data_IF_138756067030
#
_entry.id   IF_138756067030
#
_cell.length_a   1.000
_cell.length_b   1.000
_cell.length_c   1.000
_cell.angle_alpha   90.00
_cell.angle_beta   90.00
_cell.angle_gamma   90.00
#
_symmetry.space_group_name_H-M   'P 1'
#
loop_
_entity.id
_entity.type
_entity.pdbx_description
1 polymer ?
#
# COMPACT_ATOMS: atom_id res chain seq x y z
N UNK A 1 -1.03 32.16 14.85
CA UNK A 1 -2.57 31.18 14.76
C UNK A 1 -2.25 30.20 15.35
N UNK A 2 -3.07 29.13 16.14
CA UNK A 2 -3.68 27.90 16.77
C UNK A 2 -3.03 26.80 15.67
N UNK A 3 -1.86 26.27 15.58
CA UNK A 3 -1.40 25.03 14.73
C UNK A 3 -2.68 24.17 14.86
N UNK A 4 -3.12 23.46 13.91
CA UNK A 4 -4.15 22.27 13.73
C UNK A 4 -2.83 21.36 13.26
N UNK A 5 -3.24 20.36 14.45
CA UNK A 5 -2.22 19.26 14.35
C UNK A 5 -2.92 18.16 13.83
N UNK A 6 -2.54 17.45 12.66
CA UNK A 6 -3.26 16.15 12.77
C UNK A 6 -3.02 15.15 13.72
N UNK A 7 -4.15 14.54 14.08
CA UNK A 7 -4.14 13.07 15.03
C UNK A 7 -2.42 12.37 14.42
N UNK A 8 -2.24 11.95 13.52
CA UNK A 8 -0.53 11.28 13.39
C UNK A 8 -0.02 12.24 13.65
N UNK A 9 0.28 13.56 13.46
CA UNK A 9 1.53 14.87 14.35
C UNK A 9 1.68 14.44 15.21
N UNK A 10 0.30 14.40 15.90
CA UNK A 10 0.71 14.10 17.26
C UNK A 10 1.41 12.52 17.94
N UNK A 11 0.42 12.08 17.08
CA UNK A 11 1.14 10.20 17.80
C UNK A 11 2.21 10.18 17.30
N UNK A 12 3.06 10.64 16.21
CA UNK A 12 4.38 10.93 15.65
C UNK A 12 5.13 11.69 16.79
N UNK A 13 4.89 12.14 17.50
CA UNK A 13 5.41 13.50 18.55
C UNK A 13 5.79 11.94 19.99
N UNK A 14 4.56 11.37 19.92
CA UNK A 14 4.29 10.66 21.14
C UNK A 14 5.03 9.52 20.94
N UNK A 15 4.86 8.50 20.35
CA UNK A 15 5.99 7.48 19.95
C UNK A 15 7.52 7.40 19.98
N UNK A 16 8.15 8.80 19.02
CA UNK A 16 8.91 9.02 19.65
C UNK A 16 9.85 8.47 17.87
N UNK A 17 10.62 8.56 17.83
CA UNK A 17 11.38 8.08 16.46
C UNK A 17 12.22 6.94 16.36
N UNK A 18 11.44 5.93 16.92
CA UNK A 18 12.27 4.70 17.28
C UNK A 18 11.29 3.61 17.12
N UNK A 19 9.72 3.70 16.52
CA UNK A 19 8.99 2.68 16.59
C UNK A 19 9.33 2.19 15.05
N UNK A 20 10.51 0.72 15.14
CA UNK A 20 10.98 0.28 14.33
C UNK A 20 9.62 -1.01 14.09
N UNK A 21 9.19 -0.96 12.85
CA UNK A 21 8.59 -1.92 12.46
C UNK A 21 8.82 -3.24 13.41
N UNK A 22 8.36 -4.04 13.50
CA UNK A 22 9.02 -5.36 13.68
C UNK A 22 9.35 -5.93 12.60
N UNK A 23 11.01 -6.51 12.24
CA UNK A 23 11.20 -6.93 11.10
C UNK A 23 10.11 -8.34 10.26
N UNK A 24 9.93 -8.46 11.61
CA UNK A 24 8.29 -10.18 11.18
C UNK A 24 6.83 -9.28 10.93
N UNK A 25 6.77 -7.86 10.72
CA UNK A 25 5.40 -7.20 9.72
C UNK A 25 6.15 -6.56 8.44
N UNK A 26 7.09 -6.15 8.50
CA UNK A 26 8.31 -6.04 7.17
C UNK A 26 8.40 -7.10 5.88
N UNK A 27 8.43 -8.06 6.78
CA UNK A 27 8.37 -9.92 6.23
C UNK A 27 6.92 -10.20 5.60
N UNK A 28 6.01 -9.81 6.50
CA UNK A 28 4.45 -10.42 6.01
C UNK A 28 3.99 -9.42 5.12
N UNK A 29 4.03 -8.10 5.37
CA UNK A 29 3.79 -7.02 3.78
C UNK A 29 4.25 -7.58 3.01
N UNK A 30 6.33 -7.76 2.45
CA UNK A 30 6.51 -8.25 1.31
C UNK A 30 5.65 -9.77 0.87
N UNK A 31 6.00 -10.66 1.64
CA UNK A 31 5.25 -11.30 1.34
C UNK A 31 3.27 -11.25 1.18
N UNK A 32 2.87 -10.76 1.41
CA UNK A 32 1.40 -10.50 0.88
C UNK A 32 1.99 -9.76 -0.30
N UNK A 33 2.51 -8.63 -0.52
CA UNK A 33 2.69 -7.57 -2.21
C UNK A 33 3.44 -8.95 -3.18
N UNK A 34 4.25 -10.07 -2.49
CA UNK A 34 4.41 -10.91 -3.56
C UNK A 34 3.33 -11.75 -3.57
N UNK A 35 2.42 -12.59 -3.03
CA UNK A 35 1.24 -13.01 -2.94
C UNK A 35 0.16 -12.09 -4.10
N UNK A 36 -0.10 -10.72 -3.85
CA UNK A 36 -0.97 -10.02 -4.87
C UNK A 36 -0.40 -10.15 -6.54
N UNK A 37 0.91 -9.94 -6.32
CA UNK A 37 1.25 -10.47 -7.72
C UNK A 37 0.96 -11.38 -8.26
N UNK A 38 1.41 -12.62 -7.60
CA UNK A 38 1.04 -13.74 -8.43
C UNK A 38 -0.53 -14.13 -8.14
N UNK A 39 -1.11 -13.70 -7.97
CA UNK A 39 -2.80 -13.56 -8.07
C UNK A 39 -3.45 -13.09 -9.30
N UNK A 40 -2.77 -11.30 -9.13
CA UNK A 40 -2.91 -10.88 -10.60
C UNK A 40 -2.60 -11.81 -11.83
N UNK A 41 -1.42 -12.14 -11.98
CA UNK A 41 -1.04 -12.89 -12.94
C UNK A 41 -1.77 -14.02 -13.19
N UNK A 42 -2.20 -14.56 -12.26
CA UNK A 42 -2.97 -15.80 -12.48
C UNK A 42 -4.50 -15.75 -12.46
N UNK A 43 -5.10 -14.51 -12.59
CA UNK A 43 -6.30 -13.79 -12.95
C UNK A 43 -6.31 -13.53 -14.50
N UNK A 44 -5.17 -12.70 -14.88
CA UNK A 44 -4.95 -12.58 -16.06
C UNK A 44 -5.23 -13.76 -16.64
N UNK A 45 -4.30 -14.70 -16.95
CA UNK A 45 -4.20 -15.95 -16.98
C UNK A 45 -5.39 -16.51 -17.17
N UNK A 46 -6.48 -16.55 -16.07
CA UNK A 46 -7.40 -17.10 -16.38
C UNK A 46 -8.67 -16.82 -17.02
N UNK A 47 -8.09 -14.79 -18.01
CA UNK A 47 -9.03 -14.29 -18.09
C UNK A 47 -8.54 -14.90 -19.56
N UNK A 48 -7.85 -14.46 -20.06
CA UNK A 48 -7.06 -15.11 -21.33
C UNK A 48 -7.47 -16.49 -21.82
N UNK A 49 -8.19 -17.69 -21.16
CA UNK A 49 -8.32 -19.02 -21.33
C UNK A 49 -9.71 -18.88 -21.03
N UNK A 50 -10.50 -17.49 -20.38
CA UNK A 50 -12.47 -17.91 -20.57
C UNK A 50 -12.56 -17.70 -21.80
N UNK A 51 -13.84 -18.64 -21.86
CA UNK A 51 -14.84 -18.45 -23.29
C UNK A 51 -16.05 -17.48 -23.49
N UNK A 52 -16.26 -17.47 -22.28
CA UNK A 52 -17.70 -16.66 -22.50
C UNK A 52 -17.29 -14.95 -21.82
N UNK A 53 -17.85 -13.61 -22.40
CA UNK A 53 -17.64 -12.60 -22.12
C UNK A 53 -17.56 -11.60 -21.00
N UNK A 54 -18.76 -12.51 -20.21
CA UNK A 54 -18.77 -12.46 -18.68
C UNK A 54 -17.83 -12.86 -18.08
N UNK A 55 -17.53 -13.86 -18.01
CA UNK A 55 -15.82 -14.72 -17.75
C UNK A 55 -14.89 -14.06 -17.19
N UNK A 56 -14.66 -13.02 -18.63
CA UNK A 56 -13.04 -12.33 -18.73
C UNK A 56 -13.35 -11.10 -18.00
N UNK A 57 -14.46 -10.16 -18.31
CA UNK A 57 -14.86 -9.22 -17.50
C UNK A 57 -14.68 -9.57 -15.93
N UNK A 58 -14.91 -10.88 -15.64
CA UNK A 58 -14.79 -11.02 -14.25
C UNK A 58 -13.74 -11.13 -14.10
N UNK A 59 -12.75 -12.25 -14.14
CA UNK A 59 -11.26 -12.28 -14.63
C UNK A 59 -10.30 -10.70 -14.21
N UNK A 60 -10.90 -9.53 -15.19
CA UNK A 60 -10.26 -8.15 -15.15
C UNK A 60 -10.14 -7.80 -14.40
N UNK A 61 -11.92 -7.69 -13.70
CA UNK A 61 -11.97 -7.09 -12.51
C UNK A 61 -10.91 -7.65 -11.29
N UNK A 62 -10.84 -8.33 -11.01
CA UNK A 62 -10.45 -9.27 -10.00
C UNK A 62 -8.87 -9.01 -10.14
N UNK A 63 -8.11 -9.19 -11.39
CA UNK A 63 -7.13 -8.53 -11.71
C UNK A 63 -6.87 -7.28 -11.25
N UNK A 64 -7.53 -6.42 -11.87
CA UNK A 64 -7.86 -4.98 -11.36
C UNK A 64 -7.57 -4.75 -10.09
N UNK A 65 -8.41 -5.25 -9.07
CA UNK A 65 -8.26 -5.42 -7.73
C UNK A 65 -7.02 -5.99 -7.10
N UNK A 66 -6.51 -6.87 -7.22
CA UNK A 66 -5.09 -6.97 -7.03
C UNK A 66 -3.94 -6.38 -7.10
N UNK A 67 -3.87 -5.24 -8.17
CA UNK A 67 -3.21 -4.17 -8.21
C UNK A 67 -3.49 -3.13 -7.45
N UNK A 68 -4.55 -3.01 -7.13
CA UNK A 68 -5.06 -1.68 -5.62
C UNK A 68 -4.54 -2.12 -4.54
N UNK A 69 -5.13 -3.60 -4.04
CA UNK A 69 -4.24 -4.22 -2.85
C UNK A 69 -2.82 -4.62 -2.97
N UNK A 70 -2.50 -4.49 -4.09
CA UNK A 70 -0.96 -4.21 -4.04
C UNK A 70 -0.08 -2.71 -3.61
N UNK A 71 -0.70 -1.64 -4.37
CA UNK A 71 -0.18 -0.76 -3.86
C UNK A 71 -0.88 0.04 -2.82
N UNK A 72 -2.09 -0.30 -2.03
CA UNK A 72 -2.26 0.15 -0.63
C UNK A 72 -0.95 -0.94 0.34
N UNK A 73 -0.40 -2.49 0.17
CA UNK A 73 0.18 -2.66 0.38
C UNK A 73 1.78 -2.43 0.19
N UNK A 74 2.24 -1.81 -0.51
CA UNK A 74 3.50 -0.81 -0.72
C UNK A 74 3.42 0.35 -0.41
N UNK A 75 2.14 1.28 -0.51
CA UNK A 75 2.31 2.24 0.47
C UNK A 75 2.46 1.78 2.69
N UNK A 76 1.75 1.16 2.64
CA UNK A 76 2.03 0.91 4.03
C UNK A 76 3.56 0.24 4.24
N UNK A 77 4.03 -0.65 3.57
CA UNK A 77 5.42 -0.97 3.51
C UNK A 77 6.75 0.21 3.90
N UNK A 78 6.59 1.15 2.59
CA UNK A 78 7.36 2.67 2.58
C UNK A 78 6.97 3.41 4.09
N UNK A 79 5.63 3.28 4.31
CA UNK A 79 5.15 3.79 5.76
C UNK A 79 6.36 2.86 7.26
N UNK A 80 5.94 1.89 6.63
CA UNK A 80 6.76 1.08 7.84
C UNK A 80 8.60 1.11 8.17
N UNK A 81 8.71 1.31 6.46
CA UNK A 81 9.87 1.17 6.50
C UNK A 81 11.08 2.67 6.62
N UNK A 82 10.29 3.95 6.85
CA UNK A 82 10.37 5.13 6.88
C UNK A 82 9.50 5.74 6.64
N UNK A 83 8.85 5.89 8.43
CA UNK A 83 7.70 6.84 8.84
C UNK A 83 8.26 8.34 8.16
N UNK A 84 9.11 8.87 8.50
CA UNK A 84 9.61 10.82 8.34
C UNK A 84 9.26 10.97 7.39
N UNK A 85 9.83 9.64 6.24
CA UNK A 85 10.26 9.94 4.62
C UNK A 85 9.24 9.91 3.79
N UNK A 86 7.72 9.33 4.87
CA UNK A 86 6.43 8.60 4.06
C UNK A 86 5.57 10.15 4.07
N UNK A 87 5.61 10.61 5.36
CA UNK A 87 5.18 11.61 5.82
C UNK A 87 5.12 12.79 5.29
N UNK A 88 6.55 13.13 4.55
CA UNK A 88 7.17 14.62 4.00
C UNK A 88 6.66 14.18 2.56
N UNK A 89 6.42 12.88 1.75
CA UNK A 89 6.54 12.94 0.83
C UNK A 89 4.94 12.74 0.53
N UNK A 90 4.01 12.38 1.26
CA UNK A 90 2.32 11.77 1.53
C UNK A 90 1.66 13.12 2.06
N UNK A 91 2.19 13.38 3.03
CA UNK A 91 1.35 14.59 3.59
C UNK A 91 1.88 16.02 3.45
N UNK A 92 2.77 16.31 2.98
CA UNK A 92 3.69 17.60 2.69
C UNK A 92 4.24 17.64 1.53
N UNK A 93 3.77 17.93 0.24
CA UNK A 93 3.72 18.08 -1.00
C UNK A 93 4.10 19.64 -0.87
N UNK A 94 5.24 20.46 -0.06
CA UNK A 94 5.68 22.10 -0.07
C UNK A 94 4.94 22.71 0.29
N UNK A 95 4.96 23.67 1.27
CA UNK A 95 4.80 25.03 1.72
C UNK A 95 5.68 25.80 0.70
N UNK A 96 5.40 25.36 -0.44
CA UNK A 96 6.14 26.41 -1.40
C UNK A 96 5.19 26.63 -2.60
N UNK A 97 4.40 27.63 -1.97
CA UNK A 97 4.00 29.06 -3.04
C UNK A 97 5.01 30.07 -2.76
#
# INVERSE_FOLDING_TARGET
GKRLRTVFAQTLEEIGSDVKALPTELDAVQTAMDMENKTYDFYKGRGENATYGVEVEFYQALAAQERIHHQVLLDYYEYLKDPAAWFTTKEHPSLEG
#
